data_IF_554078803105
#
_entry.id   IF_554078803105
#
_cell.length_a   1.000
_cell.length_b   1.000
_cell.length_c   1.000
_cell.angle_alpha   90.00
_cell.angle_beta   90.00
_cell.angle_gamma   90.00
#
_symmetry.space_group_name_H-M   'P 1'
#
loop_
_entity.id
_entity.type
_entity.pdbx_description
1 polymer ?
#
# COMPACT_ATOMS: atom_id res chain seq x y z
N UNK A 1 4.51 -39.29 55.42
CA UNK A 1 5.56 -38.68 54.43
C UNK A 1 5.29 -38.73 53.10
N UNK A 2 4.81 -40.62 53.05
CA UNK A 2 4.36 -40.66 51.31
C UNK A 2 3.52 -39.52 51.05
N UNK A 3 2.32 -39.81 51.56
CA UNK A 3 1.08 -38.71 51.40
C UNK A 3 1.57 -37.23 50.96
N UNK A 4 2.48 -36.45 51.69
CA UNK A 4 2.95 -34.90 51.14
C UNK A 4 4.08 -34.94 50.04
N UNK A 5 4.73 -35.61 49.50
CA UNK A 5 5.37 -36.17 48.37
C UNK A 5 4.85 -36.27 47.28
N UNK A 6 3.34 -37.16 47.43
CA UNK A 6 2.08 -37.15 45.92
C UNK A 6 1.21 -35.82 45.41
N UNK A 7 1.38 -35.17 46.94
CA UNK A 7 0.83 -33.57 46.48
C UNK A 7 1.28 -32.84 46.13
N UNK A 8 2.63 -32.47 46.52
CA UNK A 8 3.93 -31.76 45.91
C UNK A 8 4.17 -32.07 44.35
N UNK A 9 4.03 -33.23 43.83
CA UNK A 9 4.43 -33.62 42.51
C UNK A 9 3.24 -33.34 41.48
N UNK A 10 1.94 -33.40 42.19
CA UNK A 10 0.56 -32.95 41.47
C UNK A 10 0.31 -31.88 41.41
N UNK A 11 0.96 -30.72 42.26
CA UNK A 11 1.05 -29.45 42.30
C UNK A 11 1.96 -28.85 41.37
N UNK A 12 2.74 -29.43 40.70
CA UNK A 12 4.20 -28.69 40.27
C UNK A 12 3.89 -29.22 38.36
N UNK A 13 2.64 -30.13 38.31
CA UNK A 13 2.17 -30.59 36.60
C UNK A 13 1.01 -29.82 36.68
N UNK A 14 -0.15 -29.20 37.91
CA UNK A 14 -0.99 -28.04 37.35
C UNK A 14 -0.42 -26.72 36.67
N UNK A 15 0.55 -26.32 37.27
CA UNK A 15 1.35 -24.81 36.96
C UNK A 15 1.58 -25.07 35.57
N UNK A 16 2.06 -25.99 34.36
CA UNK A 16 2.25 -25.95 33.71
C UNK A 16 1.54 -25.31 32.08
N UNK A 17 0.24 -25.21 32.84
CA UNK A 17 -0.75 -25.34 31.71
C UNK A 17 -1.06 -23.07 31.95
N UNK A 18 -0.67 -22.80 32.68
CA UNK A 18 -1.63 -21.55 32.76
C UNK A 18 -0.58 -20.50 32.26
N UNK A 19 -0.50 -20.42 30.76
CA UNK A 19 -0.51 -19.15 30.25
C UNK A 19 -1.45 -18.10 30.29
N UNK A 20 -1.02 -16.75 30.36
CA UNK A 20 -2.10 -15.88 29.88
C UNK A 20 -2.12 -15.42 28.68
N UNK A 21 -3.34 -15.26 28.29
CA UNK A 21 -3.75 -15.24 26.93
C UNK A 21 -3.26 -13.66 26.80
N UNK A 22 -2.18 -13.46 26.12
CA UNK A 22 -2.27 -12.09 25.66
C UNK A 22 -2.83 -11.62 24.15
N UNK A 23 -3.84 -10.77 24.62
CA UNK A 23 -4.65 -10.29 23.22
C UNK A 23 -3.22 -9.21 22.19
N UNK A 24 -2.49 -10.00 21.36
CA UNK A 24 -1.80 -9.10 19.76
C UNK A 24 -2.34 -8.81 18.87
N UNK A 25 -2.40 -7.31 18.62
CA UNK A 25 -2.75 -6.63 17.86
C UNK A 25 -1.71 -7.21 16.63
N UNK A 26 -2.69 -7.73 15.73
CA UNK A 26 -2.08 -8.12 14.26
C UNK A 26 -2.17 -7.28 13.29
N UNK A 27 -1.05 -6.10 12.42
CA UNK A 27 -2.06 -5.32 11.61
C UNK A 27 -2.24 -6.23 10.14
N UNK A 28 -3.90 -5.92 10.04
CA UNK A 28 -4.19 -6.61 8.88
C UNK A 28 -4.22 -5.88 7.33
N UNK A 29 -3.59 -6.50 6.65
CA UNK A 29 -3.48 -5.84 5.12
C UNK A 29 -5.03 -5.14 4.78
N UNK A 30 -5.05 -3.61 4.33
CA UNK A 30 -6.23 -3.45 3.63
C UNK A 30 -5.63 -3.08 2.04
N UNK A 31 -7.01 -3.20 1.32
CA UNK A 31 -6.50 -2.21 0.79
C UNK A 31 -6.38 -0.88 0.16
N UNK A 32 -6.02 -0.82 -1.03
CA UNK A 32 -5.45 0.60 -1.44
C UNK A 32 -6.24 1.40 -1.55
N UNK A 33 -6.97 2.75 -1.15
CA UNK A 33 -8.19 3.23 -1.54
C UNK A 33 -7.59 4.27 -2.06
N UNK A 34 -6.63 4.95 -2.90
CA UNK A 34 -6.22 5.79 -3.78
C UNK A 34 -6.70 6.04 -4.88
N UNK A 35 -7.07 6.76 -5.23
CA UNK A 35 -7.98 7.07 -7.02
C UNK A 35 -6.77 7.05 -8.24
N UNK A 36 -7.30 6.94 -8.70
CA UNK A 36 -6.39 6.55 -10.52
C UNK A 36 -6.65 8.44 -10.99
N UNK A 37 -5.52 9.00 -10.94
CA UNK A 37 -5.68 10.43 -11.16
C UNK A 37 -6.34 10.50 -12.88
N UNK A 38 -7.24 11.67 -13.48
CA UNK A 38 -7.99 11.27 -14.48
C UNK A 38 -7.16 11.44 -15.33
N UNK A 39 -7.12 10.85 -16.89
CA UNK A 39 -6.14 11.24 -17.98
C UNK A 39 -6.19 12.35 -18.74
N UNK A 40 -5.90 13.35 -18.60
CA UNK A 40 -5.45 14.99 -19.22
C UNK A 40 -5.73 14.50 -20.65
N UNK A 41 -6.63 15.66 -21.39
CA UNK A 41 -6.50 16.05 -23.29
C UNK A 41 -5.57 15.69 -23.30
N UNK A 42 -5.01 14.92 -24.10
CA UNK A 42 -3.52 14.71 -24.96
C UNK A 42 -3.46 15.79 -25.97
N UNK A 43 -2.16 16.87 -26.12
CA UNK A 43 -2.54 17.93 -27.61
C UNK A 43 -2.69 17.36 -28.65
N UNK A 44 -2.16 15.75 -29.11
CA UNK A 44 -2.25 15.33 -30.17
C UNK A 44 -3.12 14.43 -30.83
N UNK A 45 -4.31 14.06 -29.46
CA UNK A 45 -5.63 13.72 -29.82
C UNK A 45 -6.46 14.67 -30.51
N UNK A 46 -6.37 15.80 -30.90
CA UNK A 46 -7.30 16.99 -31.25
C UNK A 46 -6.68 17.09 -32.33
N UNK A 47 -5.61 16.84 -32.97
CA UNK A 47 -5.42 17.02 -34.56
C UNK A 47 -5.69 16.79 -35.68
N UNK A 48 -6.21 17.70 -36.31
CA UNK A 48 -6.68 17.40 -38.00
C UNK A 48 -5.74 16.22 -38.66
N UNK A 49 -6.35 14.88 -39.11
CA UNK A 49 -5.17 14.41 -40.56
C UNK A 49 -4.61 15.55 -41.62
N UNK A 50 -3.23 15.78 -41.78
CA UNK A 50 -2.73 16.49 -42.61
C UNK A 50 -2.53 17.88 -42.17
N UNK A 51 -2.46 17.68 -40.95
CA UNK A 51 -1.85 19.42 -40.10
C UNK A 51 -0.45 19.43 -40.85
N UNK A 52 0.15 20.40 -40.76
CA UNK A 52 1.70 20.72 -41.00
C UNK A 52 2.72 20.37 -40.03
N UNK A 53 3.74 20.08 -40.25
CA UNK A 53 4.92 19.57 -39.82
C UNK A 53 5.32 20.57 -38.28
N UNK A 54 5.39 21.76 -38.52
CA UNK A 54 5.38 22.62 -37.18
C UNK A 54 4.36 22.43 -35.90
N UNK A 55 3.14 22.72 -36.72
CA UNK A 55 2.06 22.36 -35.73
C UNK A 55 1.65 21.35 -34.93
N UNK A 56 2.75 20.31 -35.93
CA UNK A 56 2.54 19.04 -35.21
C UNK A 56 3.74 18.80 -34.40
N UNK A 57 4.77 19.00 -34.45
CA UNK A 57 5.89 19.39 -33.50
C UNK A 57 6.08 20.18 -32.40
N UNK A 58 5.23 21.00 -32.45
CA UNK A 58 4.22 21.99 -31.28
C UNK A 58 3.87 21.26 -30.31
N UNK A 59 2.64 20.14 -31.31
CA UNK A 59 1.42 19.87 -30.17
C UNK A 59 2.38 18.36 -29.45
N UNK A 60 3.09 17.87 -30.20
CA UNK A 60 3.82 16.65 -29.72
C UNK A 60 4.52 17.14 -28.64
N UNK A 61 5.64 18.29 -28.17
CA UNK A 61 6.07 18.74 -27.74
C UNK A 61 5.16 19.18 -26.04
N UNK A 62 4.02 19.54 -26.32
CA UNK A 62 3.05 19.65 -25.25
C UNK A 62 2.68 18.74 -24.59
N UNK A 63 2.59 17.77 -25.37
CA UNK A 63 2.02 16.32 -25.01
C UNK A 63 3.01 15.97 -24.26
N UNK A 64 4.26 15.85 -24.43
CA UNK A 64 5.38 15.37 -23.78
C UNK A 64 4.70 15.67 -22.28
N UNK A 65 5.07 17.44 -22.23
CA UNK A 65 4.77 17.90 -20.58
C UNK A 65 3.81 17.40 -20.02
N UNK A 66 3.03 17.33 -20.67
CA UNK A 66 1.95 17.02 -20.00
C UNK A 66 0.96 15.15 -20.27
N UNK A 67 2.14 14.34 -20.39
CA UNK A 67 2.86 13.19 -19.86
C UNK A 67 3.44 13.07 -18.92
N UNK A 68 4.50 13.85 -19.07
CA UNK A 68 5.35 13.67 -17.78
C UNK A 68 4.81 14.38 -16.64
N UNK A 69 4.10 15.19 -16.71
CA UNK A 69 2.97 16.05 -15.59
C UNK A 69 2.33 14.71 -14.74
N UNK A 70 1.31 13.96 -16.08
CA UNK A 70 0.54 13.20 -15.51
C UNK A 70 1.41 11.63 -14.83
N UNK A 71 2.81 11.23 -15.51
CA UNK A 71 3.01 10.32 -14.79
C UNK A 71 3.45 11.05 -13.68
N UNK A 72 4.03 11.58 -13.05
CA UNK A 72 4.10 12.35 -11.75
C UNK A 72 3.24 11.97 -10.56
N UNK A 73 1.76 12.61 -10.75
CA UNK A 73 0.37 12.51 -10.44
C UNK A 73 0.36 10.91 -10.55
N UNK A 74 0.70 10.06 -11.78
CA UNK A 74 0.57 8.47 -11.23
C UNK A 74 1.25 7.73 -10.41
N UNK A 75 3.06 8.36 -10.13
CA UNK A 75 3.92 7.73 -9.62
C UNK A 75 3.15 8.16 -8.03
N UNK A 76 3.05 9.41 -7.67
CA UNK A 76 2.40 9.76 -6.40
C UNK A 76 1.29 8.66 -5.96
N UNK A 77 0.20 8.69 -7.03
CA UNK A 77 -0.80 7.88 -6.10
C UNK A 77 -0.22 6.09 -5.95
N UNK A 78 0.67 5.57 -7.04
CA UNK A 78 1.12 4.65 -6.16
C UNK A 78 2.04 4.71 -5.46
N UNK A 79 2.80 5.19 -5.52
CA UNK A 79 3.95 6.02 -4.37
C UNK A 79 3.07 5.51 -2.64
N UNK A 80 1.37 6.15 -2.29
CA UNK A 80 0.91 6.17 -1.21
C UNK A 80 0.16 4.95 -1.15
N UNK A 81 0.19 3.68 -2.11
CA UNK A 81 -0.15 2.58 -1.73
C UNK A 81 0.75 1.51 -1.69
N UNK A 82 2.20 1.76 -1.61
CA UNK A 82 3.14 1.03 -1.81
C UNK A 82 3.81 1.10 -0.37
N UNK A 83 3.61 2.64 0.33
CA UNK A 83 4.49 2.74 1.78
C UNK A 83 3.79 1.70 2.84
N UNK A 84 5.07 1.65 3.46
CA UNK A 84 5.02 0.43 4.39
C UNK A 84 3.86 1.06 5.71
N UNK A 85 2.97 0.16 5.60
CA UNK A 85 2.32 0.50 6.96
C UNK A 85 3.16 0.72 8.19
N UNK A 86 2.98 1.56 8.73
CA UNK A 86 3.87 1.76 10.36
C UNK A 86 2.79 1.76 11.49
N UNK A 87 2.64 0.58 12.06
CA UNK A 87 2.26 0.56 13.51
C UNK A 87 2.46 1.54 14.25
N UNK A 88 1.60 2.52 14.78
CA UNK A 88 2.04 3.34 16.22
C UNK A 88 1.69 2.84 17.14
N UNK A 89 2.89 2.14 18.08
CA UNK A 89 2.54 1.80 18.88
C UNK A 89 2.00 2.28 19.64
#
# INVERSE_FOLDING_TARGET
>A
MKRCALIGLAASVAACGVTPMQTVKVPIPIECDVKVPARPAMPTEALSLGVDLDRFSASVLAEIEVREGYEGELRAALIECVKPIRLQR
#
